data_IF_626013787631
#
_entry.id   IF_626013787631
#
_cell.length_a   1.000
_cell.length_b   1.000
_cell.length_c   1.000
_cell.angle_alpha   90.00
_cell.angle_beta   90.00
_cell.angle_gamma   90.00
#
_symmetry.space_group_name_H-M   'P 1'
#
loop_
_entity.id
_entity.type
_entity.pdbx_description
1 polymer ?
#
# COMPACT_ATOMS: atom_id res chain seq x y z
N UNK A 1 -2.46 6.52 34.45
CA UNK A 1 -2.95 6.24 33.00
C UNK A 1 -2.96 7.37 32.17
N UNK A 2 -3.47 8.69 32.37
CA UNK A 2 -3.29 9.52 31.72
C UNK A 2 -1.94 10.27 31.49
N UNK A 3 -1.12 10.55 32.55
CA UNK A 3 0.47 11.11 32.39
C UNK A 3 1.00 9.85 31.97
N UNK A 4 0.99 8.53 32.40
CA UNK A 4 1.57 7.39 31.84
C UNK A 4 1.61 7.30 30.16
N UNK A 5 0.47 7.51 30.03
CA UNK A 5 0.25 7.23 28.96
C UNK A 5 0.64 8.81 27.84
N UNK A 6 0.68 10.25 28.45
CA UNK A 6 1.56 10.94 27.71
C UNK A 6 3.14 10.78 28.01
N UNK A 7 3.51 10.45 29.08
CA UNK A 7 4.94 9.69 28.59
C UNK A 7 5.52 8.82 27.95
N UNK A 8 4.50 7.48 27.63
CA UNK A 8 5.12 6.75 26.56
C UNK A 8 4.79 7.23 25.23
N UNK A 9 3.63 8.36 24.96
CA UNK A 9 3.32 9.06 23.74
C UNK A 9 5.03 9.76 23.51
N UNK A 10 4.98 10.66 24.40
CA UNK A 10 6.66 11.26 24.96
C UNK A 10 8.02 10.49 24.52
N UNK A 11 8.37 9.12 24.30
CA UNK A 11 8.78 9.01 24.13
C UNK A 11 9.93 8.60 22.65
N UNK A 12 9.06 9.44 22.41
CA UNK A 12 9.60 10.10 20.86
C UNK A 12 9.65 8.92 19.23
N UNK A 13 9.75 7.72 19.75
CA UNK A 13 9.59 6.80 18.76
C UNK A 13 8.17 6.61 18.65
N UNK A 14 7.16 6.43 19.18
CA UNK A 14 5.73 5.93 19.24
C UNK A 14 4.75 7.44 18.68
N UNK A 15 5.51 8.25 18.67
CA UNK A 15 4.66 9.33 18.10
C UNK A 15 5.20 9.24 16.07
N UNK A 16 6.16 9.54 16.11
CA UNK A 16 6.98 9.26 14.94
C UNK A 16 6.09 8.31 14.13
N UNK A 17 6.42 6.85 14.85
CA UNK A 17 6.18 5.76 14.30
C UNK A 17 4.06 5.65 14.07
N UNK A 18 3.77 6.37 15.05
CA UNK A 18 2.08 6.33 14.77
C UNK A 18 1.78 7.20 13.42
N UNK A 19 2.83 8.55 13.34
CA UNK A 19 2.09 9.58 12.27
C UNK A 19 2.53 8.42 11.13
N UNK A 20 3.61 7.83 10.90
CA UNK A 20 4.43 7.28 9.38
C UNK A 20 2.90 6.08 8.82
N UNK A 21 2.19 4.99 9.85
CA UNK A 21 1.30 4.27 10.19
C UNK A 21 -0.32 5.16 9.71
N UNK A 22 -0.26 5.85 10.26
CA UNK A 22 -1.23 6.58 9.61
C UNK A 22 -1.45 6.91 7.98
N UNK A 23 -0.53 8.26 7.78
CA UNK A 23 -0.13 8.61 6.63
C UNK A 23 0.17 7.40 5.46
N UNK A 24 0.62 6.16 6.16
CA UNK A 24 0.43 5.36 5.16
C UNK A 24 -0.71 4.88 4.87
N UNK A 25 -1.32 4.54 5.63
CA UNK A 25 -2.83 4.07 5.68
C UNK A 25 -3.97 5.08 5.19
N UNK A 26 -3.38 6.12 5.06
CA UNK A 26 -4.49 7.51 4.27
C UNK A 26 -3.82 7.54 2.70
N UNK A 27 -2.50 7.62 2.61
CA UNK A 27 -2.14 7.69 1.43
C UNK A 27 -2.21 6.02 0.47
N UNK A 28 -2.62 5.09 0.94
CA UNK A 28 -2.83 3.69 0.53
C UNK A 28 -4.56 4.24 -0.24
N UNK A 29 -5.07 4.57 0.62
CA UNK A 29 -6.64 5.33 -0.30
C UNK A 29 -6.45 6.03 -1.39
N UNK A 30 -6.13 6.59 -1.10
CA UNK A 30 -5.72 7.89 -2.30
C UNK A 30 -5.15 7.26 -3.45
N UNK A 31 -4.13 6.33 -3.26
CA UNK A 31 -3.41 5.14 -4.61
C UNK A 31 -4.67 4.75 -5.14
N UNK A 32 -5.49 4.21 -3.89
CA UNK A 32 -5.85 2.64 -4.85
C UNK A 32 -7.63 3.64 -5.05
N UNK A 33 -8.05 4.83 -4.75
CA UNK A 33 -8.68 5.51 -5.51
C UNK A 33 -8.13 6.15 -6.84
N UNK A 34 -7.24 6.50 -7.28
CA UNK A 34 -6.55 6.83 -8.43
C UNK A 34 -6.42 5.32 -8.90
N UNK A 35 -5.87 4.57 -8.46
CA UNK A 35 -6.02 3.18 -9.81
C UNK A 35 -7.11 2.60 -10.13
N UNK A 36 -8.22 2.05 -9.14
CA UNK A 36 -9.40 2.08 -9.46
C UNK A 36 -9.74 3.03 -10.33
N UNK A 37 -9.96 4.60 -10.18
CA UNK A 37 -10.86 5.13 -10.75
C UNK A 37 -10.44 5.99 -12.41
N UNK A 38 -8.72 5.38 -12.78
CA UNK A 38 -8.10 6.00 -13.69
C UNK A 38 -7.26 4.66 -14.61
N UNK A 39 -6.63 4.05 -13.28
CA UNK A 39 -5.99 3.02 -14.48
C UNK A 39 -6.42 1.58 -14.55
N UNK A 40 -7.11 1.20 -13.82
CA UNK A 40 -8.15 0.09 -14.17
C UNK A 40 -8.72 0.21 -15.28
N UNK A 41 -9.79 1.52 -15.42
CA UNK A 41 -10.71 2.26 -16.96
C UNK A 41 -9.42 1.70 -18.51
N UNK A 42 -8.06 2.63 -18.36
CA UNK A 42 -7.38 2.46 -19.40
C UNK A 42 -7.08 0.97 -19.57
N UNK A 43 -6.86 0.45 -18.46
CA UNK A 43 -6.62 -0.91 -19.05
C UNK A 43 -7.40 -2.11 -19.21
N UNK A 44 -8.88 -2.00 -19.12
CA UNK A 44 -10.15 -2.34 -19.50
C UNK A 44 -10.22 -1.75 -21.19
N UNK A 45 -9.57 -0.91 -21.55
CA UNK A 45 -9.76 -0.87 -22.98
C UNK A 45 -8.81 -1.40 -23.74
N UNK A 46 -7.99 -1.18 -22.74
CA UNK A 46 -6.86 -2.25 -23.64
C UNK A 46 -6.80 -3.53 -23.80
N UNK A 47 -8.23 -4.31 -23.30
CA UNK A 47 -8.18 -5.65 -23.14
C UNK A 47 -7.88 -6.57 -22.01
N UNK A 48 -7.54 -5.59 -20.69
CA UNK A 48 -6.48 -6.01 -19.82
C UNK A 48 -7.39 -5.94 -18.80
N UNK A 49 -8.39 -6.37 -18.87
CA UNK A 49 -9.31 -6.54 -17.24
C UNK A 49 -8.31 -7.30 -16.51
N UNK A 50 -8.45 -7.14 -14.91
CA UNK A 50 -7.99 -7.66 -13.29
C UNK A 50 -7.79 -9.19 -13.61
N UNK A 51 -8.78 -10.00 -14.40
CA UNK A 51 -8.68 -10.93 -14.10
C UNK A 51 -8.86 -11.77 -15.98
N UNK A 52 -8.05 -12.42 -16.15
CA UNK A 52 -7.92 -13.16 -17.50
C UNK A 52 -8.83 -14.45 -16.87
N UNK A 53 -9.47 -14.91 -18.00
CA UNK A 53 -10.55 -16.01 -17.41
C UNK A 53 -10.54 -17.41 -17.45
N UNK A 54 -8.98 -17.58 -16.63
CA UNK A 54 -8.70 -18.73 -16.09
C UNK A 54 -9.43 -19.04 -15.07
N UNK A 55 -10.51 -19.74 -15.08
CA UNK A 55 -11.51 -20.03 -14.15
C UNK A 55 -11.09 -21.99 -14.56
N UNK A 56 -10.40 -22.30 -13.11
CA UNK A 56 -10.28 -23.97 -13.16
C UNK A 56 -11.79 -24.65 -12.39
N UNK A 57 -12.74 -24.70 -12.81
CA UNK A 57 -14.28 -25.47 -12.31
C UNK A 57 -13.98 -26.83 -12.09
N UNK A 58 -13.40 -27.24 -10.74
CA UNK A 58 -13.54 -28.57 -10.37
C UNK A 58 -14.41 -29.35 -9.85
N UNK A 59 -15.90 -28.67 -9.95
CA UNK A 59 -17.21 -29.43 -9.42
C UNK A 59 -17.98 -28.58 -9.35
N UNK A 60 -18.85 -29.32 -10.28
CA UNK A 60 -20.56 -27.96 -10.85
C UNK A 60 -21.56 -28.48 -9.56
N UNK A 61 -22.13 -27.51 -9.20
CA UNK A 61 -23.20 -28.06 -8.26
C UNK A 61 -24.05 -26.65 -8.57
N UNK A 62 -25.55 -27.42 -9.05
CA UNK A 62 -26.42 -26.38 -9.53
C UNK A 62 -27.18 -25.83 -8.41
N UNK A 63 -27.28 -24.72 -8.22
CA UNK A 63 -27.73 -24.64 -6.96
C UNK A 63 -29.01 -22.96 -7.04
N UNK A 64 -30.13 -22.94 -7.37
CA UNK A 64 -31.21 -22.09 -7.75
C UNK A 64 -30.86 -21.00 -6.57
N UNK A 65 -30.45 -20.04 -6.91
CA UNK A 65 -30.65 -18.33 -6.52
C UNK A 65 -31.33 -17.46 -6.75
N UNK A 66 -32.42 -17.44 -5.95
CA UNK A 66 -33.45 -15.92 -6.13
C UNK A 66 -33.28 -15.42 -5.97
N UNK A 67 -32.96 -14.83 -6.82
CA UNK A 67 -32.33 -12.98 -6.35
C UNK A 67 -33.77 -12.51 -7.25
N UNK A 68 -33.85 -11.04 -5.91
CA UNK A 68 -35.59 -10.22 -6.55
C UNK A 68 -35.24 -9.25 -7.14
N UNK A 69 -35.03 -8.83 -8.34
CA UNK A 69 -34.58 -7.89 -9.38
C UNK A 69 -35.73 -6.39 -8.62
N UNK A 70 -35.45 -5.67 -9.20
CA UNK A 70 -36.14 -4.19 -8.60
C UNK A 70 -37.15 -3.92 -9.04
N UNK A 71 -38.54 -4.99 -10.08
CA UNK A 71 -39.33 -4.30 -10.28
C UNK A 71 -40.17 -5.55 -9.47
N UNK A 72 -40.01 -6.56 -8.74
CA UNK A 72 -40.74 -7.33 -7.97
C UNK A 72 -40.65 -8.80 -8.88
N UNK A 73 -40.69 -8.82 -10.16
CA UNK A 73 -40.56 -9.83 -10.85
C UNK A 73 -39.54 -11.27 -10.53
N UNK A 74 -39.99 -12.32 -10.03
CA UNK A 74 -38.57 -13.56 -9.81
C UNK A 74 -38.30 -13.88 -11.11
N UNK A 75 -37.01 -13.78 -11.06
CA UNK A 75 -36.34 -14.32 -12.61
C UNK A 75 -35.37 -15.52 -11.71
N UNK A 76 -36.07 -16.55 -12.30
CA UNK A 76 -35.56 -17.64 -11.58
C UNK A 76 -33.92 -18.08 -12.97
N UNK A 77 -32.63 -17.80 -12.24
CA UNK A 77 -31.77 -17.86 -12.83
C UNK A 77 -31.02 -18.86 -12.39
N UNK A 78 -30.44 -19.74 -12.75
CA UNK A 78 -29.86 -20.99 -12.55
C UNK A 78 -28.13 -20.62 -12.44
N UNK A 79 -28.01 -20.59 -11.31
CA UNK A 79 -26.66 -20.19 -11.06
C UNK A 79 -25.40 -21.20 -10.85
N UNK A 80 -24.80 -21.85 -11.44
CA UNK A 80 -24.08 -23.04 -11.15
C UNK A 80 -22.91 -22.43 -9.99
N UNK A 81 -23.30 -22.79 -8.83
CA UNK A 81 -21.94 -22.31 -8.07
C UNK A 81 -21.01 -23.34 -7.82
N UNK A 82 -19.61 -23.19 -8.59
CA UNK A 82 -19.08 -24.06 -8.15
C UNK A 82 -18.34 -24.11 -7.17
N UNK A 83 -18.31 -25.14 -6.10
CA UNK A 83 -17.93 -25.25 -4.73
C UNK A 83 -16.49 -24.98 -4.50
N UNK A 84 -15.80 -25.34 -5.77
CA UNK A 84 -14.29 -24.94 -5.42
C UNK A 84 -14.17 -24.41 -6.68
N UNK A 85 -14.03 -23.26 -6.84
CA UNK A 85 -13.41 -22.21 -7.44
C UNK A 85 -11.82 -21.72 -7.90
N UNK A 86 -11.16 -22.00 -8.49
CA UNK A 86 -9.63 -21.52 -8.40
C UNK A 86 -9.78 -20.63 -9.56
N UNK A 87 -9.98 -19.53 -8.88
CA UNK A 87 -9.57 -17.98 -9.72
C UNK A 87 -8.18 -18.12 -10.08
N UNK A 88 -7.62 -18.70 -10.66
CA UNK A 88 -6.05 -18.20 -11.68
C UNK A 88 -5.85 -17.18 -12.01
N UNK A 89 -6.92 -16.62 -12.90
CA UNK A 89 -7.69 -15.20 -13.46
C UNK A 89 -7.61 -14.15 -11.76
N UNK A 90 -8.06 -14.41 -11.05
CA UNK A 90 -7.95 -13.02 -10.05
C UNK A 90 -6.55 -12.75 -9.65
N UNK A 91 -6.00 -13.88 -8.66
CA UNK A 91 -4.40 -13.52 -8.50
C UNK A 91 -3.68 -12.65 -9.84
N UNK A 92 -3.30 -13.35 -10.78
CA UNK A 92 -2.71 -12.64 -12.03
C UNK A 92 -3.11 -11.40 -12.08
N UNK A 93 -4.54 -11.17 -12.01
CA UNK A 93 -4.99 -9.54 -11.43
C UNK A 93 -4.39 -8.49 -11.00
N UNK A 94 -4.54 -9.13 -9.57
CA UNK A 94 -4.25 -8.92 -8.32
C UNK A 94 -2.41 -8.72 -8.75
N UNK A 95 -1.88 -9.20 -9.32
CA UNK A 95 -0.87 -9.28 -9.31
C UNK A 95 -0.11 -8.18 -10.29
N UNK A 96 -0.76 -7.93 -11.36
CA UNK A 96 -0.87 -6.82 -12.26
C UNK A 96 -1.73 -5.66 -11.85
N UNK A 97 -2.33 -5.27 -11.45
CA UNK A 97 -3.28 -4.15 -10.32
C UNK A 97 -1.74 -3.99 -9.56
N UNK A 98 -1.59 -4.49 -8.74
CA UNK A 98 -0.49 -4.13 -7.66
C UNK A 98 0.94 -3.67 -8.48
N UNK A 99 1.24 -4.06 -9.42
CA UNK A 99 2.64 -3.88 -10.41
C UNK A 99 1.92 -2.34 -11.02
N UNK A 100 1.30 -1.96 -11.34
CA UNK A 100 0.77 -0.96 -12.20
C UNK A 100 0.71 0.29 -10.98
N UNK A 101 -0.42 -0.20 -9.86
CA UNK A 101 0.01 0.58 -8.37
C UNK A 101 0.88 1.16 -7.81
N UNK A 102 1.69 0.49 -7.97
CA UNK A 102 3.82 0.17 -7.74
C UNK A 102 4.26 1.45 -8.62
N UNK A 103 4.27 1.17 -9.78
CA UNK A 103 4.33 2.44 -10.74
C UNK A 103 4.21 3.41 -10.63
N UNK A 104 2.74 3.93 -10.57
CA UNK A 104 1.97 4.89 -10.45
C UNK A 104 3.26 5.48 -8.82
N UNK A 105 2.62 4.71 -8.03
CA UNK A 105 3.54 5.25 -6.76
C UNK A 105 4.97 5.76 -6.97
N UNK A 106 5.37 4.73 -7.89
CA UNK A 106 7.25 5.06 -7.48
C UNK A 106 7.53 6.52 -9.10
N UNK A 107 6.34 6.76 -9.56
CA UNK A 107 6.64 7.75 -10.69
C UNK A 107 6.13 9.00 -10.00
N UNK A 108 4.95 9.02 -9.26
CA UNK A 108 4.63 10.24 -8.65
C UNK A 108 5.02 10.92 -7.28
N UNK A 109 5.54 9.74 -6.33
CA UNK A 109 6.46 10.03 -5.16
C UNK A 109 7.86 9.57 -5.09
N UNK A 110 8.16 8.00 -5.61
CA UNK A 110 9.10 8.32 -5.44
C UNK A 110 10.36 8.91 -6.17
N UNK A 111 9.87 9.19 -7.54
CA UNK A 111 10.49 9.64 -8.50
C UNK A 111 11.53 11.19 -8.46
N UNK A 112 9.99 11.70 -7.98
CA UNK A 112 10.44 13.63 -7.40
C UNK A 112 10.99 13.68 -6.25
N UNK A 113 10.68 12.22 -5.14
CA UNK A 113 11.44 12.53 -4.04
C UNK A 113 12.64 12.42 -3.99
N UNK A 114 12.91 11.30 -5.13
CA UNK A 114 14.25 10.96 -5.00
C UNK A 114 15.10 11.70 -5.91
N UNK A 115 14.34 12.76 -7.34
CA UNK A 115 15.11 13.95 -7.65
C UNK A 115 15.08 15.02 -6.85
N UNK A 116 14.22 15.28 -5.65
CA UNK A 116 14.41 15.91 -4.85
C UNK A 116 15.66 16.16 -3.66
N UNK A 117 15.96 14.37 -3.34
CA UNK A 117 16.72 14.46 -2.56
C UNK A 117 18.07 14.32 -3.29
N UNK A 118 18.22 14.04 -4.82
CA UNK A 118 19.28 14.46 -5.46
C UNK A 118 20.10 15.73 -5.72
N UNK A 119 18.76 16.38 -5.34
CA UNK A 119 19.38 18.16 -5.82
C UNK A 119 19.37 18.52 -4.23
N UNK A 120 18.67 18.09 -2.93
CA UNK A 120 19.00 18.63 -1.37
C UNK A 120 20.66 17.91 -1.12
N UNK A 121 21.12 16.54 -1.93
CA UNK A 121 22.36 16.11 -1.26
C UNK A 121 23.63 17.00 -1.71
N UNK A 122 23.23 17.31 -3.04
CA UNK A 122 24.23 18.62 -3.34
C UNK A 122 24.23 20.03 -2.76
N UNK A 123 23.16 20.74 -1.99
CA UNK A 123 22.91 21.36 -0.97
C UNK A 123 23.06 21.57 0.62
N UNK A 124 22.82 20.09 0.73
CA UNK A 124 22.52 19.70 2.49
C UNK A 124 24.47 18.85 3.10
N UNK A 125 25.13 19.94 2.58
CA UNK A 125 26.42 20.10 3.11
C UNK A 125 25.67 21.34 4.21
N UNK A 126 25.16 21.42 4.65
CA UNK A 126 24.72 22.64 5.60
C UNK A 126 23.30 23.02 6.25
N UNK A 127 22.68 21.29 6.34
CA UNK A 127 21.72 21.32 7.57
C UNK A 127 22.41 20.59 8.54
N UNK A 128 22.41 21.12 10.31
CA UNK A 128 23.17 20.48 11.51
C UNK A 128 22.85 19.19 11.32
N UNK A 129 23.54 18.76 11.46
CA UNK A 129 23.60 17.03 11.65
C UNK A 129 22.84 16.72 13.01
N UNK A 130 21.49 15.93 12.89
CA UNK A 130 20.62 15.59 13.84
C UNK A 130 21.75 15.14 15.06
N UNK A 131 21.56 15.10 16.23
CA UNK A 131 21.95 15.17 17.56
C UNK A 131 22.37 13.60 17.51
N UNK A 132 22.49 12.82 16.96
CA UNK A 132 22.76 11.10 17.35
C UNK A 132 23.97 11.42 16.62
N UNK A 133 25.15 12.06 15.35
CA UNK A 133 25.79 12.42 14.63
C UNK A 133 26.53 12.90 15.64
N UNK A 134 26.38 13.80 16.20
CA UNK A 134 27.25 15.26 17.43
C UNK A 134 27.47 13.53 18.71
N UNK A 135 26.63 13.13 18.76
CA UNK A 135 26.84 12.19 20.29
C UNK A 135 27.56 11.11 19.86
N UNK A 136 27.20 10.72 18.50
CA UNK A 136 28.58 9.54 18.08
C UNK A 136 29.77 10.15 18.16
N UNK A 137 30.12 10.96 17.51
CA UNK A 137 31.61 11.82 17.63
C UNK A 137 31.77 12.31 19.01
N UNK A 138 30.98 12.79 19.94
CA UNK A 138 31.34 12.80 21.55
C UNK A 138 31.34 11.63 21.79
N UNK A 139 31.13 10.20 21.73
CA UNK A 139 31.04 8.90 22.74
C UNK A 139 32.25 8.72 21.75
N UNK A 140 32.75 8.97 20.69
CA UNK A 140 33.91 8.32 19.99
C UNK A 140 35.46 9.11 20.89
N UNK A 141 35.33 10.70 20.67
CA UNK A 141 36.45 11.23 21.52
C UNK A 141 36.42 11.02 22.92
N UNK A 142 35.45 10.58 23.60
CA UNK A 142 35.34 10.54 25.32
C UNK A 142 35.77 8.75 25.48
N UNK A 143 35.62 8.22 24.31
CA UNK A 143 35.94 6.53 24.20
C UNK A 143 37.92 6.82 24.21
N UNK A 144 38.34 7.73 23.37
CA UNK A 144 39.76 7.45 23.05
C UNK A 144 40.65 8.19 23.88
N UNK A 145 39.77 9.45 24.77
CA UNK A 145 39.92 9.88 26.24
C UNK A 145 40.60 8.92 27.46
N UNK A 146 39.43 8.14 27.20
CA UNK A 146 39.85 7.06 28.31
C UNK A 146 40.27 6.07 28.48
N UNK A 147 40.78 6.07 27.01
CA UNK A 147 41.85 4.56 26.46
C UNK A 147 43.33 5.58 27.35
N UNK A 148 43.78 6.49 27.43
CA UNK A 148 44.75 7.21 27.81
C UNK A 148 44.92 7.03 29.72
#
# INVERSE_FOLDING_TARGET
MLEEFKKFILKGNVVDLSTGVIIGAAFGNIVGAFTKGIVEPILGMFGGGPNPDLKIKLGEKTVEVLQKGADGAQVKMQQVVPFLQLDIGAVIGAIIGFLITAAVIFFVIVKPANKLMSMMKKEEAAAPPPASAADIVLLTEIRDLLKK
#
